data_IF_767942445359
#
_entry.id   IF_767942445359
#
_cell.length_a   1.000
_cell.length_b   1.000
_cell.length_c   1.000
_cell.angle_alpha   90.00
_cell.angle_beta   90.00
_cell.angle_gamma   90.00
#
_symmetry.space_group_name_H-M   'P 1'
#
loop_
_entity.id
_entity.type
_entity.pdbx_description
1 polymer ?
#
# COMPACT_ATOMS: atom_id res chain seq x y z
N UNK A 1 -23.39 -33.18 -10.74
CA UNK A 1 -23.58 -33.03 -9.01
C UNK A 1 -22.17 -32.33 -8.61
N UNK A 2 -23.26 -31.20 -8.00
CA UNK A 2 -21.92 -30.63 -7.65
C UNK A 2 -21.78 -30.88 -6.10
N UNK A 3 -20.45 -31.43 -6.06
CA UNK A 3 -19.86 -32.19 -4.69
C UNK A 3 -20.21 -31.35 -3.25
N UNK A 4 -20.74 -31.45 -2.52
CA UNK A 4 -21.27 -30.83 -1.32
C UNK A 4 -19.74 -30.70 -0.61
N UNK A 5 -18.56 -31.71 -0.86
CA UNK A 5 -17.62 -31.31 -0.34
C UNK A 5 -16.85 -30.10 -1.07
N UNK A 6 -16.95 -29.86 -1.76
CA UNK A 6 -16.30 -28.43 -2.91
C UNK A 6 -17.23 -27.51 -2.34
N UNK A 7 -18.48 -27.51 -2.27
CA UNK A 7 -19.30 -26.08 -1.62
C UNK A 7 -18.75 -25.66 -0.28
N UNK A 8 -18.84 -26.91 0.79
CA UNK A 8 -18.38 -26.90 2.01
C UNK A 8 -16.35 -25.91 2.05
N UNK A 9 -16.00 -26.81 0.78
CA UNK A 9 -14.30 -26.02 1.04
C UNK A 9 -14.11 -24.55 0.44
N UNK A 10 -15.31 -24.14 -0.28
CA UNK A 10 -14.73 -23.16 -0.72
C UNK A 10 -16.17 -22.13 -0.04
N UNK A 11 -16.69 -22.39 1.14
CA UNK A 11 -17.33 -21.55 2.06
C UNK A 11 -15.69 -21.22 2.95
N UNK A 12 -15.58 -22.61 3.07
CA UNK A 12 -13.76 -22.38 4.47
C UNK A 12 -12.93 -21.01 3.96
N UNK A 13 -12.46 -21.46 2.26
CA UNK A 13 -11.70 -20.22 1.93
C UNK A 13 -12.15 -18.93 1.78
N UNK A 14 -13.28 -18.74 1.49
CA UNK A 14 -14.10 -17.34 1.86
C UNK A 14 -14.06 -16.94 3.15
N UNK A 15 -14.18 -17.62 4.24
CA UNK A 15 -14.28 -17.14 5.77
C UNK A 15 -13.05 -16.78 5.64
N UNK A 16 -12.04 -17.95 6.01
CA UNK A 16 -10.45 -17.32 5.98
C UNK A 16 -10.23 -16.17 5.24
N UNK A 17 -10.43 -16.07 4.30
CA UNK A 17 -10.60 -14.76 3.36
C UNK A 17 -10.83 -13.66 3.70
N UNK A 18 -11.98 -13.78 4.08
CA UNK A 18 -12.44 -12.71 5.16
C UNK A 18 -12.19 -12.17 6.50
N UNK A 19 -11.79 -13.19 6.89
CA UNK A 19 -11.06 -12.31 8.15
C UNK A 19 -9.69 -12.03 7.95
N UNK A 20 -8.59 -12.66 6.83
CA UNK A 20 -7.27 -12.47 7.04
C UNK A 20 -7.45 -10.57 6.26
N UNK A 21 -8.74 -10.66 5.23
CA UNK A 21 -9.07 -8.84 4.97
C UNK A 21 -9.27 -8.46 6.36
N UNK A 22 -10.18 -8.70 7.31
CA UNK A 22 -10.33 -7.58 8.09
C UNK A 22 -9.15 -7.93 9.30
N UNK A 23 -8.29 -8.47 9.56
CA UNK A 23 -7.10 -8.40 9.88
C UNK A 23 -5.84 -7.36 9.23
N UNK A 24 -5.76 -7.70 8.09
CA UNK A 24 -5.54 -6.68 6.77
C UNK A 24 -5.76 -5.00 7.25
N UNK A 25 -7.03 -4.64 7.11
CA UNK A 25 -7.36 -3.36 7.50
C UNK A 25 -7.37 -3.19 9.01
N UNK A 26 -7.42 -3.51 9.72
CA UNK A 26 -6.96 -3.17 11.34
C UNK A 26 -5.71 -2.99 11.42
N UNK A 27 -4.92 -3.57 10.67
CA UNK A 27 -3.22 -3.09 10.46
C UNK A 27 -2.93 -2.02 9.97
N UNK A 28 -3.71 -1.91 8.65
CA UNK A 28 -3.58 -0.89 7.77
C UNK A 28 -3.98 0.44 8.57
N UNK A 29 -5.14 0.13 8.97
CA UNK A 29 -5.79 1.38 9.77
C UNK A 29 -4.90 1.69 10.97
N UNK A 30 -3.96 0.61 11.82
CA UNK A 30 -3.16 1.10 12.50
C UNK A 30 -1.82 1.93 12.29
N UNK A 31 -1.62 1.44 11.01
CA UNK A 31 0.06 1.67 10.50
C UNK A 31 -0.27 3.20 9.52
N UNK A 32 -1.63 3.39 9.18
CA UNK A 32 -1.77 4.64 8.48
C UNK A 32 -2.23 5.81 9.54
N UNK A 33 -2.73 5.14 10.82
CA UNK A 33 -3.17 6.03 11.90
C UNK A 33 -2.11 6.64 12.82
N UNK A 34 -0.49 5.63 12.33
CA UNK A 34 0.82 6.33 12.75
C UNK A 34 1.61 7.03 12.21
N UNK A 35 1.82 6.86 10.79
CA UNK A 35 1.88 7.69 9.79
C UNK A 35 1.98 9.14 9.64
N UNK A 36 0.85 9.39 9.58
CA UNK A 36 -0.20 10.86 9.63
C UNK A 36 0.59 11.68 10.72
N UNK A 37 0.58 11.38 12.40
CA UNK A 37 1.38 11.92 13.72
C UNK A 37 2.92 11.99 13.03
N UNK A 38 3.09 10.70 12.07
CA UNK A 38 4.89 11.19 12.18
C UNK A 38 4.99 12.59 11.31
N UNK A 39 4.37 12.20 10.21
CA UNK A 39 4.35 13.49 9.06
C UNK A 39 4.45 14.94 9.47
N UNK A 40 2.73 15.06 10.61
CA UNK A 40 2.59 16.06 11.62
C UNK A 40 3.77 16.91 12.50
N UNK A 41 4.41 16.21 12.98
CA UNK A 41 5.30 16.12 13.91
C UNK A 41 6.46 16.75 13.10
N UNK A 42 6.39 16.18 12.16
CA UNK A 42 8.26 16.75 10.87
C UNK A 42 7.71 18.07 10.69
N UNK A 43 6.43 18.21 10.19
CA UNK A 43 5.95 19.75 9.59
C UNK A 43 6.00 20.44 10.97
N UNK A 44 5.55 20.09 12.15
CA UNK A 44 5.88 21.09 13.13
C UNK A 44 7.49 21.41 13.40
N UNK A 45 8.25 20.67 13.60
CA UNK A 45 9.65 20.90 13.49
C UNK A 45 10.16 21.84 12.18
N UNK A 46 8.98 21.79 11.25
CA UNK A 46 10.06 22.42 10.04
C UNK A 46 9.27 24.12 9.90
N UNK A 47 8.17 23.83 10.52
CA UNK A 47 7.82 25.30 10.30
C UNK A 47 8.31 26.15 11.77
N UNK A 48 8.86 25.26 12.84
CA UNK A 48 9.89 26.05 13.65
C UNK A 48 10.98 26.43 13.09
N UNK A 49 11.65 25.87 12.64
CA UNK A 49 12.99 25.88 12.03
C UNK A 49 12.85 26.64 10.84
N UNK A 50 11.35 27.61 9.95
CA UNK A 50 11.24 28.47 9.48
C UNK A 50 11.78 28.36 8.46
N UNK A 51 11.42 27.01 7.49
CA UNK A 51 11.49 26.06 6.38
C UNK A 51 10.41 26.32 5.49
N UNK A 52 9.98 27.10 5.11
CA UNK A 52 8.49 27.23 4.35
C UNK A 52 8.61 26.00 2.90
N UNK A 53 9.67 25.75 2.03
CA UNK A 53 8.95 24.86 1.48
C UNK A 53 9.19 23.35 1.87
N UNK A 54 9.77 23.32 2.69
CA UNK A 54 9.68 21.78 3.50
C UNK A 54 8.35 21.97 4.24
N UNK A 55 8.03 22.99 5.03
CA UNK A 55 6.31 22.56 5.42
C UNK A 55 5.61 22.89 4.53
N UNK A 56 5.59 23.09 3.15
CA UNK A 56 4.70 23.04 2.61
C UNK A 56 4.61 21.73 2.25
N UNK A 57 5.75 20.56 1.66
CA UNK A 57 5.76 19.26 0.95
C UNK A 57 4.64 18.51 2.15
N UNK A 58 5.51 18.56 3.30
CA UNK A 58 4.96 18.17 4.73
C UNK A 58 3.57 18.27 4.69
N UNK A 59 3.13 19.26 4.72
CA UNK A 59 1.80 19.52 4.35
C UNK A 59 0.96 18.74 3.55
N UNK A 60 1.22 19.18 2.13
CA UNK A 60 0.53 17.83 1.13
C UNK A 60 0.89 16.52 1.02
N UNK A 61 1.97 15.87 1.83
CA UNK A 61 2.33 14.62 2.11
C UNK A 61 0.94 14.15 3.40
N UNK A 62 0.62 15.00 4.32
CA UNK A 62 -0.78 15.12 5.50
C UNK A 62 -1.76 14.56 4.78
N UNK A 63 -1.91 15.75 3.73
CA UNK A 63 -3.09 15.78 2.80
C UNK A 63 -3.43 14.28 2.28
N UNK A 64 -2.32 13.74 1.56
CA UNK A 64 -1.90 12.71 0.62
C UNK A 64 -2.48 11.58 1.71
N UNK A 65 -1.64 11.02 2.64
CA UNK A 65 -1.33 10.00 3.37
C UNK A 65 -3.20 10.45 3.88
N UNK A 66 -3.89 11.24 4.24
CA UNK A 66 -5.41 10.74 4.45
C UNK A 66 -6.15 9.82 3.11
N UNK A 67 -6.10 10.57 1.92
CA UNK A 67 -7.02 10.28 0.81
C UNK A 67 -5.94 8.91 0.18
N UNK A 68 -4.98 8.63 0.81
CA UNK A 68 -4.64 7.03 0.65
C UNK A 68 -5.34 6.16 1.67
N UNK A 69 -5.57 6.74 2.86
CA UNK A 69 -6.28 5.94 3.74
C UNK A 69 -7.94 5.53 3.64
N UNK A 70 -8.48 6.75 3.11
CA UNK A 70 -9.74 6.78 2.85
C UNK A 70 -10.05 5.91 1.51
N UNK A 71 -9.05 6.02 0.06
CA UNK A 71 -9.55 5.22 -0.64
C UNK A 71 -9.31 3.68 -0.15
N UNK A 72 -8.55 3.41 1.09
CA UNK A 72 -8.76 1.56 1.01
C UNK A 72 -9.47 1.48 1.89
N UNK A 73 -9.81 2.03 2.82
CA UNK A 73 -10.89 1.76 3.83
C UNK A 73 -12.19 1.76 2.90
N UNK A 74 -12.88 2.53 2.04
CA UNK A 74 -13.63 3.04 1.04
C UNK A 74 -13.97 1.82 0.19
N UNK A 75 -12.58 1.45 -0.67
CA UNK A 75 -12.72 0.42 -1.95
C UNK A 75 -12.99 -1.14 -1.14
N UNK A 76 -12.18 -1.13 0.32
CA UNK A 76 -12.01 -2.26 0.69
C UNK A 76 -11.14 -3.13 -0.11
N UNK A 77 -10.03 -2.18 -0.09
CA UNK A 77 -8.34 -2.90 -0.72
C UNK A 77 -7.28 -2.95 0.16
N UNK A 78 -6.45 -3.43 -0.26
CA UNK A 78 -5.29 -4.30 0.74
C UNK A 78 -4.15 -2.85 0.89
N UNK A 79 -3.55 -2.51 1.66
CA UNK A 79 -2.70 -1.46 1.22
C UNK A 79 -0.99 -2.62 1.61
N UNK A 80 -0.58 -2.86 0.47
CA UNK A 80 0.78 -3.86 0.16
C UNK A 80 1.97 -3.59 1.16
N UNK A 81 2.26 -2.08 1.28
CA UNK A 81 3.16 -1.55 1.93
C UNK A 81 2.76 -1.90 3.92
N UNK A 82 1.47 -2.16 4.16
CA UNK A 82 1.26 -1.98 5.59
C UNK A 82 1.91 -4.15 5.79
N UNK A 83 1.35 -4.48 4.82
CA UNK A 83 1.31 -5.71 4.96
C UNK A 83 2.48 -6.93 5.42
N UNK A 84 3.90 -6.25 5.17
CA UNK A 84 4.92 -6.61 5.63
C UNK A 84 5.90 -6.26 6.10
N UNK A 85 6.67 -6.48 7.38
CA UNK A 85 7.51 -6.07 7.73
C UNK A 85 9.10 -5.64 6.87
N UNK A 86 9.33 -4.62 7.26
CA UNK A 86 10.16 -4.15 6.77
C UNK A 86 11.35 -3.75 7.74
N UNK A 87 12.90 -3.29 7.84
CA UNK A 87 13.76 -3.23 8.43
C UNK A 87 13.73 -1.70 8.17
N UNK A 88 13.43 -0.57 9.38
CA UNK A 88 13.43 0.81 9.40
C UNK A 88 14.50 1.48 7.90
N UNK A 89 15.41 1.19 7.78
CA UNK A 89 16.32 1.44 7.57
C UNK A 89 15.88 1.19 5.51
N UNK A 90 15.27 0.36 4.99
CA UNK A 90 14.52 -0.14 4.13
C UNK A 90 13.19 0.62 4.11
N UNK A 91 12.46 1.20 4.86
CA UNK A 91 11.01 1.74 4.94
C UNK A 91 10.91 2.45 4.21
N UNK A 92 11.76 3.58 3.87
CA UNK A 92 11.18 4.78 3.46
C UNK A 92 11.28 4.83 2.29
N UNK A 93 10.56 5.52 1.22
CA UNK A 93 10.30 5.74 -0.43
C UNK A 93 10.96 6.92 -1.19
N UNK A 94 10.61 7.81 -0.18
CA UNK A 94 11.25 9.43 -0.52
C UNK A 94 12.19 10.24 0.60
N UNK A 95 13.11 10.92 0.39
CA UNK A 95 13.85 11.41 1.16
C UNK A 95 13.93 13.37 0.46
N UNK A 96 13.33 13.75 1.94
CA UNK A 96 13.63 15.46 1.64
C UNK A 96 14.90 15.56 0.95
N UNK A 97 14.67 17.53 0.60
CA UNK A 97 15.76 18.26 0.47
C UNK A 97 16.50 18.41 0.91
N UNK A 98 17.63 18.29 1.35
CA UNK A 98 18.79 18.03 2.10
C UNK A 98 18.93 16.68 3.14
N UNK A 99 17.99 15.80 3.03
CA UNK A 99 18.34 14.51 3.65
C UNK A 99 17.33 14.13 5.02
N UNK A 100 16.97 15.24 5.20
CA UNK A 100 16.44 15.84 6.84
C UNK A 100 15.32 14.69 7.24
N UNK A 101 14.57 14.21 6.45
CA UNK A 101 13.46 13.44 6.51
C UNK A 101 13.58 12.54 5.10
N UNK A 102 12.51 11.48 5.88
CA UNK A 102 12.72 9.94 4.95
C UNK A 102 11.19 9.38 5.02
N UNK A 103 10.59 8.92 4.31
CA UNK A 103 9.11 8.82 4.25
C UNK A 103 8.69 7.55 3.47
N UNK A 104 7.44 6.48 3.34
CA UNK A 104 7.05 5.91 3.10
C UNK A 104 5.70 6.69 2.37
N UNK A 105 5.73 7.15 0.92
CA UNK A 105 4.98 7.36 0.45
C UNK A 105 4.62 7.36 -1.04
N UNK A 106 5.34 6.03 -1.28
CA UNK A 106 5.08 5.58 -2.99
C UNK A 106 3.56 3.82 -2.33
N UNK A 107 3.26 3.64 -2.41
CA UNK A 107 2.18 2.45 -2.24
C UNK A 107 1.88 1.62 -3.23
N UNK A 108 2.08 0.62 -2.65
CA UNK A 108 1.14 -0.59 -3.65
C UNK A 108 -0.26 -0.96 -3.06
N UNK A 109 -1.15 -1.15 -3.53
CA UNK A 109 -2.39 -1.50 -3.16
C UNK A 109 -2.92 -2.12 -4.25
N UNK A 110 -3.64 -3.30 -3.92
CA UNK A 110 -3.92 -4.96 -4.38
C UNK A 110 -5.35 -4.78 -3.32
N UNK A 111 -6.28 -5.60 -4.59
CA UNK A 111 -7.81 -5.95 -4.24
C UNK A 111 -7.93 -7.34 -3.72
N UNK A 112 -6.83 -7.85 -4.32
CA UNK A 112 -6.24 -9.97 -3.27
C UNK A 112 -5.14 -9.70 -2.86
N UNK A 113 -5.50 -10.34 -1.61
CA UNK A 113 -3.96 -10.53 -0.60
C UNK A 113 -3.29 -11.60 -1.37
N UNK A 114 -3.46 -12.46 -2.07
CA UNK A 114 -3.17 -13.80 -2.26
C UNK A 114 -2.01 -13.20 -3.44
N UNK A 115 -2.61 -12.47 -4.38
CA UNK A 115 -1.41 -12.19 -5.19
C UNK A 115 -0.17 -11.00 -4.66
N UNK A 116 0.25 -10.86 -3.72
CA UNK A 116 0.63 -10.04 -3.28
C UNK A 116 2.07 -10.87 -2.16
N UNK A 117 3.05 -11.50 -2.69
CA UNK A 117 3.98 -12.39 -1.58
C UNK A 117 4.73 -11.64 -0.88
N UNK A 118 5.60 -10.53 -1.35
CA UNK A 118 6.39 -9.64 -0.70
C UNK A 118 6.17 -8.37 -1.27
N UNK A 119 6.66 -7.27 -0.38
CA UNK A 119 6.66 -5.65 -0.65
C UNK A 119 8.08 -5.20 0.12
N UNK A 120 9.27 -4.55 -0.84
CA UNK A 120 10.13 -4.51 -0.51
C UNK A 120 10.51 -2.98 -0.85
N UNK A 121 11.08 -2.36 -0.43
CA UNK A 121 12.22 -0.75 -0.99
C UNK A 121 13.78 -1.49 -1.02
N UNK A 122 14.15 -1.18 -3.08
CA UNK A 122 15.17 -1.34 -3.42
C UNK A 122 16.25 -0.78 -3.00
N UNK A 123 17.53 -1.16 -2.36
CA UNK A 123 18.66 -0.13 -1.78
C UNK A 123 18.76 0.48 -2.59
N UNK A 124 19.41 1.93 -1.69
CA UNK A 124 19.58 3.35 -2.48
C UNK A 124 20.25 3.26 -3.46
N UNK A 125 20.56 3.43 -4.96
CA UNK A 125 21.51 3.16 -6.03
C UNK A 125 21.94 4.66 -6.64
N UNK A 126 23.04 4.64 -7.41
CA UNK A 126 23.68 5.65 -7.84
C UNK A 126 22.79 6.66 -9.28
N UNK A 127 20.90 6.67 -8.83
CA UNK A 127 20.39 7.10 -10.16
C UNK A 127 20.09 8.72 -9.41
N UNK A 128 20.92 9.31 -8.37
CA UNK A 128 20.37 10.76 -7.89
C UNK A 128 18.97 11.19 -8.14
N UNK A 129 18.27 10.31 -8.01
CA UNK A 129 16.70 10.56 -7.32
C UNK A 129 16.73 10.63 -5.33
N UNK A 130 15.91 11.32 -5.38
CA UNK A 130 15.23 11.29 -4.38
C UNK A 130 14.09 10.35 -3.46
N UNK A 131 14.14 9.51 -4.65
CA UNK A 131 12.83 8.33 -4.65
C UNK A 131 13.81 6.79 -4.47
N UNK A 132 13.32 5.91 -3.87
CA UNK A 132 13.98 4.53 -4.30
C UNK A 132 13.06 3.96 -4.61
N UNK A 133 13.31 3.00 -5.59
CA UNK A 133 12.35 2.05 -5.97
C UNK A 133 11.61 1.17 -4.88
N UNK A 134 10.44 0.93 -5.10
CA UNK A 134 8.92 0.27 -4.39
C UNK A 134 8.85 -1.28 -5.26
N UNK A 135 9.16 -2.76 -4.85
CA UNK A 135 9.47 -3.57 -5.54
C UNK A 135 7.91 -4.32 -4.94
N UNK A 136 6.86 -4.87 -5.68
CA UNK A 136 5.56 -5.71 -5.24
C UNK A 136 6.30 -6.99 -6.16
N UNK A 137 6.02 -8.61 -5.17
CA UNK A 137 6.85 -9.49 -5.90
C UNK A 137 4.87 -10.14 -5.73
N UNK A 138 4.46 -10.48 -6.99
CA UNK A 138 3.51 -11.37 -7.44
C UNK A 138 3.17 -12.84 -7.54
N UNK A 139 2.03 -14.02 -7.04
CA UNK A 139 2.27 -14.64 -7.62
C UNK A 139 0.49 -14.97 -8.07
N UNK A 140 0.44 -15.54 -9.03
CA UNK A 140 -1.16 -15.48 -9.89
C UNK A 140 -1.44 -17.29 -10.06
N UNK A 141 -2.25 -17.71 -9.13
CA UNK A 141 -2.95 -19.47 -9.82
C UNK A 141 -2.95 -19.18 -11.56
N UNK A 142 -3.08 -20.49 -12.46
CA UNK A 142 -3.42 -20.70 -13.40
C UNK A 142 -4.54 -20.03 -14.03
N UNK A 143 -5.96 -19.99 -12.84
CA UNK A 143 -7.10 -19.69 -13.37
C UNK A 143 -6.84 -18.36 -13.10
N UNK A 144 -6.22 -17.55 -11.81
CA UNK A 144 -6.50 -16.50 -11.89
C UNK A 144 -5.80 -15.74 -13.38
N UNK A 145 -4.57 -16.02 -13.62
CA UNK A 145 -3.69 -15.75 -14.34
C UNK A 145 -4.58 -15.88 -15.94
N UNK A 146 -5.87 -16.81 -16.17
CA UNK A 146 -6.60 -16.82 -17.16
C UNK A 146 -7.70 -16.03 -17.33
N UNK A 147 -8.18 -15.79 -15.83
CA UNK A 147 -9.10 -14.70 -15.81
C UNK A 147 -8.82 -13.65 -16.02
N UNK A 148 -7.58 -13.23 -15.85
CA UNK A 148 -7.15 -11.82 -15.86
C UNK A 148 -6.71 -11.32 -17.45
N UNK A 149 -6.05 -12.81 -18.63
CA UNK A 149 -6.21 -12.33 -20.08
C UNK A 149 -7.60 -12.22 -20.54
N UNK A 150 -8.99 -12.59 -19.85
CA UNK A 150 -9.48 -12.86 -20.54
C UNK A 150 -10.95 -11.74 -20.42
N UNK A 151 -10.54 -10.68 -18.77
CA UNK A 151 -10.90 -9.34 -18.56
C UNK A 151 -10.10 -8.38 -19.31
N UNK A 152 -8.81 -8.73 -20.07
CA UNK A 152 -7.90 -7.65 -20.32
C UNK A 152 -8.80 -7.87 -22.23
N UNK A 153 -9.01 -8.79 -22.46
CA UNK A 153 -9.55 -9.26 -23.89
C UNK A 153 -11.19 -8.74 -24.00
N UNK A 154 -11.63 -8.14 -22.84
CA UNK A 154 -13.13 -7.73 -22.81
C UNK A 154 -12.98 -6.79 -21.92
N UNK A 155 -12.53 -5.65 -22.02
CA UNK A 155 -12.84 -4.25 -21.10
C UNK A 155 -13.83 -4.34 -21.21
N UNK A 156 -14.69 -4.29 -19.89
CA UNK A 156 -16.10 -4.08 -19.60
C UNK A 156 -16.17 -2.00 -19.87
N UNK A 157 -17.14 -1.80 -20.70
CA UNK A 157 -16.76 -0.50 -21.65
C UNK A 157 -17.46 0.25 -20.33
N UNK A 158 -16.74 1.21 -19.18
CA UNK A 158 -18.01 2.27 -18.22
C UNK A 158 -18.15 3.17 -19.40
N UNK A 159 -19.64 3.18 -19.43
CA UNK A 159 -20.65 3.89 -20.55
C UNK A 159 -20.67 5.05 -18.82
N UNK A 160 -19.87 6.55 -19.20
CA UNK A 160 -20.15 7.60 -18.38
C UNK A 160 -21.15 8.24 -18.50
#
# INVERSE_FOLDING_TARGET
MDNIDEEYDRLIEHLHDCTKKAESFKTTKRRLSLESPGLIRQRGAARAARNQELTSELARLCREGERVSEFIMTTKTIHGNSQFQKPSSLRWTWESTGGWYRNEIDHIIVNNRFCLTSVAVVPKFYMRSDHRLLRGRFSFTKREEQAAKSRERNPRTIVN
#
